data_IF_344663198287
#
_entry.id   IF_344663198287
#
_cell.length_a   1.000
_cell.length_b   1.000
_cell.length_c   1.000
_cell.angle_alpha   90.00
_cell.angle_beta   90.00
_cell.angle_gamma   90.00
#
_symmetry.space_group_name_H-M   'P 1'
#
loop_
_entity.id
_entity.type
_entity.pdbx_description
1 polymer ?
#
# COMPACT_ATOMS: atom_id res chain seq x y z
N UNK A 1 -23.53 1.18 1.79
CA UNK A 1 -22.01 1.03 0.97
C UNK A 1 -21.26 1.81 1.88
N UNK A 2 -20.44 1.00 2.76
CA UNK A 2 -19.54 1.74 3.92
C UNK A 2 -17.82 1.13 3.37
N UNK A 3 -17.63 2.24 3.13
CA UNK A 3 -15.89 2.04 3.20
C UNK A 3 -15.34 1.65 4.58
N UNK A 4 -14.75 0.40 4.83
CA UNK A 4 -13.57 -0.03 6.07
C UNK A 4 -12.04 0.50 5.87
N UNK A 5 -11.59 0.88 6.61
CA UNK A 5 -10.24 1.31 6.33
C UNK A 5 -9.44 0.43 7.86
N UNK A 6 -8.38 0.03 7.70
CA UNK A 6 -7.32 -0.67 8.14
C UNK A 6 -5.77 -0.36 8.11
N UNK A 7 -5.53 -0.08 9.24
CA UNK A 7 -3.69 0.77 8.89
C UNK A 7 -3.13 -0.98 8.90
N UNK A 8 -2.26 -1.46 8.09
CA UNK A 8 -1.93 -2.65 8.20
C UNK A 8 -0.20 -2.22 8.49
N UNK A 9 0.44 -2.82 9.32
CA UNK A 9 1.39 -3.35 9.58
C UNK A 9 1.95 -4.69 8.96
N UNK A 10 3.86 -4.53 8.32
CA UNK A 10 4.04 -5.74 8.26
C UNK A 10 5.82 -5.98 7.89
N UNK A 11 6.59 -6.46 8.14
CA UNK A 11 7.75 -6.29 7.93
C UNK A 11 8.59 -7.11 6.74
N UNK A 12 9.68 -6.34 6.47
CA UNK A 12 10.49 -6.75 5.19
C UNK A 12 11.89 -6.22 5.67
N UNK A 13 12.95 -7.82 5.23
CA UNK A 13 14.08 -7.57 6.19
C UNK A 13 14.56 -6.70 6.85
N UNK A 14 13.49 -6.93 8.08
CA UNK A 14 13.41 -6.55 9.65
C UNK A 14 13.69 -5.08 9.51
N UNK A 15 12.07 -4.20 8.74
CA UNK A 15 12.18 -3.39 8.50
C UNK A 15 10.67 -3.19 8.79
N UNK A 16 9.88 -2.46 9.61
CA UNK A 16 8.12 -2.35 9.25
C UNK A 16 7.90 -1.44 8.55
N UNK A 17 6.66 -2.00 7.74
CA UNK A 17 6.08 -0.79 7.05
C UNK A 17 4.61 -0.57 7.39
N UNK A 18 3.67 0.32 7.31
CA UNK A 18 2.56 0.68 7.32
C UNK A 18 1.98 0.72 6.72
N UNK A 19 1.36 -0.05 5.45
CA UNK A 19 0.47 0.09 4.88
C UNK A 19 -1.41 0.19 4.99
N UNK A 20 -2.25 1.02 3.92
CA UNK A 20 -3.22 1.74 3.94
C UNK A 20 -4.20 0.39 3.74
N UNK A 21 -4.95 -0.24 4.38
CA UNK A 21 -6.18 -1.44 3.30
C UNK A 21 -7.24 -0.30 3.78
N UNK A 22 -7.98 -0.40 2.51
CA UNK A 22 -9.54 -0.45 2.03
C UNK A 22 -10.09 -1.12 1.66
N UNK A 23 -11.66 -1.31 1.80
CA UNK A 23 -12.43 -2.24 1.58
C UNK A 23 -14.05 -1.73 1.72
N UNK A 24 -15.13 -1.88 0.12
CA UNK A 24 -16.19 -1.48 0.56
C UNK A 24 -16.91 -2.88 1.32
N UNK A 25 -17.35 -2.60 2.44
CA UNK A 25 -18.00 -3.90 3.63
C UNK A 25 -19.46 -4.20 3.00
N UNK A 26 -20.21 -3.58 2.06
CA UNK A 26 -21.20 -4.12 1.38
C UNK A 26 -21.03 -5.48 0.81
N UNK A 27 -20.04 -5.74 0.02
CA UNK A 27 -19.81 -6.92 -0.60
C UNK A 27 -18.57 -8.06 0.19
N UNK A 28 -19.57 -8.90 0.44
CA UNK A 28 -19.09 -10.21 1.16
C UNK A 28 -18.04 -11.19 -0.02
N UNK A 29 -17.76 -10.80 -0.89
CA UNK A 29 -17.61 -11.85 -1.81
C UNK A 29 -15.59 -11.44 -1.96
N UNK A 30 -15.00 -12.25 -2.38
CA UNK A 30 -13.80 -12.14 -2.63
C UNK A 30 -13.54 -11.40 -4.06
N UNK A 31 -12.54 -10.17 -3.98
CA UNK A 31 -12.33 -9.17 -5.36
C UNK A 31 -11.09 -9.23 -5.47
N UNK A 32 -10.72 -8.78 -6.29
CA UNK A 32 -9.77 -8.21 -7.12
C UNK A 32 -8.72 -7.48 -6.13
N UNK A 33 -7.72 -7.49 -5.99
CA UNK A 33 -6.69 -6.69 -4.95
C UNK A 33 -5.99 -5.31 -6.04
N UNK A 34 -5.90 -4.50 -5.55
CA UNK A 34 -5.10 -3.20 -6.45
C UNK A 34 -4.09 -2.54 -5.52
N UNK A 35 -3.13 -2.68 -5.55
CA UNK A 35 -1.48 -1.83 -4.94
C UNK A 35 -1.77 -0.68 -5.46
N UNK A 36 -1.80 0.17 -4.63
CA UNK A 36 -1.68 1.92 -4.66
C UNK A 36 -0.22 2.47 -4.28
N UNK A 37 0.24 2.93 -5.11
CA UNK A 37 1.74 3.53 -5.17
C UNK A 37 1.51 4.66 -4.61
N UNK A 38 2.35 5.30 -3.77
CA UNK A 38 2.31 6.71 -3.19
C UNK A 38 3.62 7.73 -4.21
N UNK A 39 3.27 8.34 -4.41
CA UNK A 39 4.33 9.35 -5.01
C UNK A 39 5.32 9.84 -4.27
N UNK A 40 6.57 10.34 -4.63
CA UNK A 40 7.65 10.44 -3.51
C UNK A 40 7.61 10.85 -2.44
N UNK A 41 6.14 11.72 -2.27
CA UNK A 41 6.34 12.03 -0.85
C UNK A 41 5.34 11.09 0.12
N UNK A 42 5.57 9.52 0.15
CA UNK A 42 4.95 8.47 0.62
C UNK A 42 3.59 8.53 0.77
N UNK A 43 3.04 7.59 1.89
CA UNK A 43 1.72 6.97 2.08
C UNK A 43 1.15 8.20 2.71
N UNK A 44 1.02 9.62 1.98
CA UNK A 44 0.29 10.27 2.88
C UNK A 44 -1.14 10.16 2.51
N UNK A 45 -1.95 11.30 3.03
CA UNK A 45 -3.35 11.43 3.88
C UNK A 45 -4.14 11.68 1.77
N UNK A 46 -3.70 12.15 0.71
CA UNK A 46 -3.70 12.69 -0.49
C UNK A 46 -4.05 9.98 -1.05
N UNK A 47 -2.82 9.64 -1.19
CA UNK A 47 -2.87 8.48 -1.36
C UNK A 47 -3.97 7.77 -0.79
N UNK A 48 -4.05 8.02 0.68
CA UNK A 48 -4.97 7.15 1.63
C UNK A 48 -6.26 7.16 0.97
N UNK A 49 -6.91 8.64 0.62
CA UNK A 49 -8.14 8.97 -0.31
C UNK A 49 -8.13 8.36 -1.10
N UNK A 50 -6.86 8.47 -2.32
CA UNK A 50 -7.17 7.59 -3.21
C UNK A 50 -7.22 6.34 -3.67
N UNK A 51 -6.60 5.45 -2.20
CA UNK A 51 -7.08 4.07 -1.90
C UNK A 51 -8.34 3.82 -1.77
N UNK A 52 -8.83 4.90 -1.01
CA UNK A 52 -10.41 4.91 -0.24
C UNK A 52 -10.99 4.74 -1.99
N UNK A 53 -10.80 5.40 -2.82
CA UNK A 53 -11.53 6.00 -3.68
C UNK A 53 -11.52 4.15 -4.52
N UNK A 54 -10.51 3.90 -4.68
CA UNK A 54 -10.00 2.51 -5.83
C UNK A 54 -11.17 1.37 -4.63
N UNK A 55 -11.60 1.50 -3.24
CA UNK A 55 -11.99 0.56 -3.12
C UNK A 55 -13.58 0.38 -3.07
N UNK A 56 -14.09 1.80 -3.25
CA UNK A 56 -15.55 2.14 -3.52
C UNK A 56 -15.97 1.54 -5.16
N UNK A 57 -14.91 1.46 -5.91
CA UNK A 57 -15.32 0.76 -7.06
C UNK A 57 -15.40 -0.94 -6.48
N UNK A 58 -15.08 -1.42 -5.61
CA UNK A 58 -15.18 -2.47 -5.31
C UNK A 58 -13.88 -3.47 -5.27
N UNK A 59 -12.67 -3.07 -5.15
CA UNK A 59 -11.55 -3.28 -4.91
C UNK A 59 -11.33 -3.44 -3.56
N UNK A 60 -10.70 -4.72 -3.16
CA UNK A 60 -9.90 -4.63 -2.30
C UNK A 60 -8.13 -3.95 -2.40
N UNK A 61 -8.33 -2.89 -2.17
CA UNK A 61 -7.22 -1.81 -1.84
C UNK A 61 -6.68 -1.46 -0.82
N UNK A 62 -5.06 -1.56 -1.59
CA UNK A 62 -3.79 -1.26 -0.22
C UNK A 62 -3.07 -0.12 -0.60
N UNK A 63 -2.95 0.68 0.00
CA UNK A 63 -1.75 2.18 0.18
C UNK A 63 -0.80 1.37 0.52
N UNK A 64 0.20 1.54 -0.27
CA UNK A 64 1.83 0.86 -0.22
C UNK A 64 2.78 1.99 0.34
N UNK A 65 3.52 1.31 0.79
CA UNK A 65 4.58 2.20 2.66
C UNK A 65 5.97 1.82 1.85
N UNK A 66 6.55 2.43 0.71
CA UNK A 66 7.74 1.83 0.25
C UNK A 66 9.00 2.43 0.91
N UNK A 67 8.95 3.62 1.82
CA UNK A 67 9.86 4.33 2.64
C UNK A 67 9.62 3.37 4.21
N UNK A 68 9.14 2.89 4.38
CA UNK A 68 9.33 1.86 6.06
C UNK A 68 8.60 3.00 6.63
N UNK A 69 7.77 2.55 7.79
CA UNK A 69 6.98 2.92 8.90
C UNK A 69 6.45 4.04 9.20
N UNK A 70 5.96 4.07 7.67
CA UNK A 70 4.90 5.11 7.60
C UNK A 70 5.35 6.48 7.03
N UNK A 71 6.90 6.54 7.17
CA UNK A 71 7.42 8.04 6.62
C UNK A 71 6.88 8.66 5.71
N UNK A 72 6.54 9.42 5.95
CA UNK A 72 5.69 10.61 4.47
C UNK A 72 6.71 12.02 4.87
N UNK A 73 7.16 12.69 3.33
CA UNK A 73 8.34 14.06 3.64
C UNK A 73 7.35 15.04 3.21
N UNK A 74 7.47 16.22 3.21
CA UNK A 74 7.12 17.82 2.56
C UNK A 74 7.78 18.57 1.84
N UNK A 75 9.30 18.29 1.64
CA UNK A 75 10.18 18.77 1.19
C UNK A 75 10.48 18.13 -0.17
N UNK A 76 10.81 19.02 -1.33
CA UNK A 76 11.48 17.58 -2.63
C UNK A 76 12.62 17.74 -2.52
N UNK A 77 13.54 18.11 -1.67
CA UNK A 77 15.01 17.84 -0.82
C UNK A 77 14.85 16.32 -0.21
N UNK A 78 14.22 16.14 0.71
CA UNK A 78 13.82 14.79 1.59
C UNK A 78 13.10 13.68 0.48
N UNK A 79 11.72 14.58 -0.34
CA UNK A 79 11.92 13.67 -1.43
C UNK A 79 12.41 13.08 -2.19
N UNK A 80 13.38 13.38 -2.44
CA UNK A 80 14.25 13.07 -3.63
C UNK A 80 15.45 12.01 -3.26
N UNK A 81 15.67 12.75 -1.80
CA UNK A 81 16.79 11.65 -1.01
C UNK A 81 16.21 10.31 -0.61
N UNK A 82 14.78 10.26 -0.17
CA UNK A 82 14.09 8.73 0.46
C UNK A 82 13.60 7.94 -1.22
N UNK A 83 13.90 8.61 -2.05
CA UNK A 83 13.74 8.12 -3.42
C UNK A 83 14.97 7.31 -4.29
N UNK A 84 15.58 8.51 -3.89
CA UNK A 84 17.12 8.06 -4.79
C UNK A 84 17.52 6.95 -3.68
N UNK A 85 17.37 6.58 -2.66
CA UNK A 85 17.53 5.05 -1.79
C UNK A 85 17.11 4.35 -2.40
N UNK A 86 15.72 4.52 -2.29
CA UNK A 86 14.98 3.05 -3.08
C UNK A 86 15.08 3.02 -4.21
N UNK A 87 15.69 3.22 -5.16
CA UNK A 87 16.09 3.39 -6.54
C UNK A 87 17.39 3.04 -6.74
N UNK A 88 18.05 3.07 -6.35
CA UNK A 88 20.03 2.63 -5.79
C UNK A 88 19.34 0.90 -5.31
N UNK A 89 18.55 0.60 -4.99
CA UNK A 89 18.64 -0.52 -4.18
C UNK A 89 17.24 -1.39 -4.35
N UNK A 90 17.23 -1.96 -5.69
CA UNK A 90 17.16 -2.85 -6.79
C UNK A 90 16.18 -4.15 -5.63
N UNK A 91 17.13 -4.36 -4.85
CA UNK A 91 16.69 -5.55 -3.62
C UNK A 91 15.47 -5.03 -3.34
N UNK A 92 15.78 -3.59 -2.75
CA UNK A 92 14.90 -3.26 -1.41
C UNK A 92 13.34 -2.98 -2.60
N UNK A 93 13.56 -2.50 -3.36
CA UNK A 93 12.49 -2.12 -4.01
C UNK A 93 11.84 -3.68 -4.59
N UNK A 94 12.39 -5.02 -4.79
CA UNK A 94 11.62 -5.96 -5.61
C UNK A 94 10.86 -6.53 -3.79
N UNK A 95 11.78 -6.89 -2.76
CA UNK A 95 11.05 -7.13 -1.38
C UNK A 95 10.15 -6.25 -1.05
N UNK A 96 10.24 -5.26 -1.13
CA UNK A 96 9.02 -4.00 -0.41
C UNK A 96 7.86 -4.38 -1.33
N UNK A 97 7.32 -4.41 -2.49
CA UNK A 97 6.58 -5.18 -3.33
C UNK A 97 6.30 -6.01 -3.05
N UNK A 98 6.61 -7.45 -3.04
CA UNK A 98 7.05 -8.58 -2.57
C UNK A 98 5.78 -8.64 -1.74
N UNK A 99 6.56 -7.63 -0.21
CA UNK A 99 5.83 -7.74 1.14
C UNK A 99 4.18 -7.59 0.74
N UNK A 100 3.89 -6.32 0.22
CA UNK A 100 2.68 -5.36 -0.26
C UNK A 100 1.75 -6.34 -1.06
N UNK A 101 2.61 -7.50 -1.53
CA UNK A 101 1.59 -8.12 -2.72
C UNK A 101 1.39 -9.26 -2.31
N UNK A 102 1.75 -9.71 -1.26
CA UNK A 102 1.44 -11.16 0.13
C UNK A 102 0.81 -10.01 0.56
N UNK A 103 0.55 -9.03 1.41
CA UNK A 103 0.03 -8.61 2.08
C UNK A 103 -1.73 -8.61 1.34
N UNK A 104 -1.93 -7.97 0.51
CA UNK A 104 -3.17 -8.73 -0.17
C UNK A 104 -3.39 -10.22 -0.62
N UNK A 105 -2.46 -10.80 -0.86
CA UNK A 105 -2.81 -12.12 -1.58
C UNK A 105 -3.32 -12.93 0.21
N UNK A 106 -3.00 -12.93 0.92
CA UNK A 106 -3.19 -13.40 2.24
C UNK A 106 -4.61 -12.71 2.81
N UNK A 107 -5.10 -11.86 1.98
CA UNK A 107 -6.03 -10.87 3.08
C UNK A 107 -7.56 -12.39 2.71
N UNK A 108 -8.33 -12.16 3.59
CA UNK A 108 -9.34 -13.07 3.66
C UNK A 108 -10.25 -12.52 2.09
N UNK A 109 -10.90 -11.27 1.90
CA UNK A 109 -10.99 -10.80 0.75
C UNK A 109 -10.94 -10.62 -0.63
N UNK A 110 -9.53 -10.84 -0.86
CA UNK A 110 -8.67 -11.37 -1.71
C UNK A 110 -8.91 -12.28 -2.94
N UNK A 111 -9.39 -11.98 -3.93
CA UNK A 111 -9.24 -13.15 -4.59
C UNK A 111 -7.75 -13.44 -5.58
N UNK A 112 -7.19 -14.52 -5.22
CA UNK A 112 -5.57 -14.54 -5.52
C UNK A 112 -4.88 -14.55 -6.56
N UNK A 113 -6.10 -14.89 -7.96
CA UNK A 113 -5.76 -15.39 -9.37
C UNK A 113 -6.18 -13.58 -9.94
N UNK A 114 -6.89 -12.62 -9.32
CA UNK A 114 -6.59 -11.42 -9.77
C UNK A 114 -6.37 -10.14 -9.02
N UNK A 115 -5.00 -10.58 -8.86
CA UNK A 115 -4.23 -9.09 -8.45
C UNK A 115 -2.85 -8.36 -9.42
#
# INVERSE_FOLDING_TARGET
MSIQTENKNYSVDNIEFKGYLAWDDSVSEARPGVLVFPEWWGLNDYIKKRTEQIAELGYLALGVDMYGKGKTVDTPQEAGSLMNAVLEDKHAIKTRLEGAYNVLKEHALSDSERL
#
